data_IF_825988645839
#
_entry.id   IF_825988645839
#
_cell.length_a   1.000
_cell.length_b   1.000
_cell.length_c   1.000
_cell.angle_alpha   90.00
_cell.angle_beta   90.00
_cell.angle_gamma   90.00
#
_symmetry.space_group_name_H-M   'P 1'
#
loop_
_entity.id
_entity.type
_entity.pdbx_description
1 polymer ?
#
# COMPACT_ATOMS: atom_id res chain seq x y z
N UNK A 1 -1.49 24.89 -2.63
CA UNK A 1 -0.91 23.64 -2.14
C UNK A 1 -1.57 22.52 -2.10
N UNK A 2 -0.69 21.69 -2.70
CA UNK A 2 -1.66 20.18 -3.20
C UNK A 2 -0.41 19.00 -2.27
N UNK A 3 -1.28 19.09 -1.03
CA UNK A 3 -0.55 17.58 -0.55
C UNK A 3 -1.08 16.71 -0.91
N UNK A 4 0.13 15.18 -1.14
CA UNK A 4 -0.53 14.07 -1.22
C UNK A 4 -1.00 13.53 -0.24
N UNK A 5 -2.28 13.21 -0.64
CA UNK A 5 -2.26 11.98 0.67
C UNK A 5 -2.10 10.84 0.45
N UNK A 6 -1.95 10.18 1.31
CA UNK A 6 -1.07 8.84 1.31
C UNK A 6 -1.83 8.04 1.86
N UNK A 7 -2.50 6.71 1.38
CA UNK A 7 -3.52 5.66 1.96
C UNK A 7 -2.46 4.53 2.38
N UNK A 8 -2.87 3.91 3.96
CA UNK A 8 -2.38 2.26 3.59
C UNK A 8 -3.34 1.39 3.65
N UNK A 9 -3.52 0.53 3.42
CA UNK A 9 -4.12 -0.91 3.54
C UNK A 9 -3.57 -2.12 3.72
N UNK A 10 -3.80 -2.76 4.75
CA UNK A 10 -2.55 -4.07 5.36
C UNK A 10 -3.94 -4.88 4.40
N UNK A 11 -2.70 -5.80 3.76
CA UNK A 11 -3.57 -6.77 3.04
C UNK A 11 -2.07 -7.74 2.87
N UNK A 12 -2.92 -8.85 3.75
CA UNK A 12 -2.35 -10.15 4.25
C UNK A 12 -1.38 -11.07 2.63
N UNK A 13 -2.56 -10.93 1.87
CA UNK A 13 -2.54 -12.11 1.26
C UNK A 13 -2.08 -11.63 -0.23
N UNK A 14 -0.43 -12.03 -0.68
CA UNK A 14 -0.08 -11.55 -1.86
C UNK A 14 -1.08 -11.38 -2.84
N UNK A 15 -1.59 -12.82 -3.30
CA UNK A 15 -2.72 -12.30 -4.46
C UNK A 15 -4.00 -10.97 -4.64
N UNK A 16 -3.99 -10.82 -3.36
CA UNK A 16 -5.24 -9.95 -3.23
C UNK A 16 -4.29 -8.33 -3.07
N UNK A 17 -2.99 -8.12 -2.55
CA UNK A 17 -2.06 -7.44 -2.87
C UNK A 17 -2.17 -6.83 -4.52
N UNK A 18 -1.56 -8.22 -5.08
CA UNK A 18 -1.51 -7.92 -6.78
C UNK A 18 -2.62 -7.54 -7.38
N UNK A 19 -4.09 -7.87 -6.54
CA UNK A 19 -5.20 -7.19 -7.58
C UNK A 19 -5.50 -5.89 -7.30
N UNK A 20 -5.05 -5.64 -6.23
CA UNK A 20 -5.42 -3.66 -5.70
C UNK A 20 -4.77 -3.16 -6.56
N UNK A 21 -3.40 -3.41 -6.27
CA UNK A 21 -2.10 -2.59 -6.88
C UNK A 21 -2.81 -2.81 -8.53
N UNK A 22 -3.21 -3.35 -9.20
CA UNK A 22 -3.49 -3.28 -10.62
C UNK A 22 -4.46 -2.31 -10.93
N UNK A 23 -5.65 -2.56 -9.66
CA UNK A 23 -6.83 -1.80 -9.95
C UNK A 23 -6.42 -0.43 -9.65
N UNK A 24 -5.53 0.27 -8.20
CA UNK A 24 -5.20 1.28 -8.29
C UNK A 24 -4.78 1.97 -9.23
N UNK A 25 -3.66 1.08 -10.03
CA UNK A 25 -2.50 1.86 -10.89
C UNK A 25 -3.37 2.11 -11.89
N UNK A 26 -4.56 0.97 -12.67
CA UNK A 26 -5.55 1.61 -13.55
C UNK A 26 -6.43 2.76 -13.25
N UNK A 27 -6.20 3.14 -12.18
CA UNK A 27 -7.27 4.38 -11.91
C UNK A 27 -6.67 5.63 -11.12
N UNK A 28 -5.17 5.60 -11.91
CA UNK A 28 -4.11 6.96 -12.03
C UNK A 28 -3.79 6.88 -10.49
N UNK A 29 -3.50 5.78 -9.57
CA UNK A 29 -2.64 5.92 -8.39
C UNK A 29 -1.55 5.44 -8.58
N UNK A 30 -0.39 5.79 -7.65
CA UNK A 30 0.87 4.97 -7.67
C UNK A 30 0.84 4.42 -6.55
N UNK A 31 1.12 3.50 -6.74
CA UNK A 31 1.42 2.47 -5.34
C UNK A 31 2.83 1.76 -5.08
N UNK A 32 2.97 1.89 -3.92
CA UNK A 32 3.94 0.74 -3.59
C UNK A 32 3.75 -0.29 -2.06
N UNK A 33 4.03 -1.22 -2.15
CA UNK A 33 4.30 -2.23 -1.58
C UNK A 33 5.15 -2.32 -0.48
N UNK A 34 5.06 -2.94 1.03
CA UNK A 34 5.34 -2.54 2.15
C UNK A 34 5.37 -3.33 2.64
N UNK A 35 6.03 -3.65 4.09
CA UNK A 35 5.46 -4.50 5.49
C UNK A 35 6.65 -3.49 6.79
N UNK A 36 6.13 -4.17 7.20
CA UNK A 36 6.19 -3.53 8.82
C UNK A 36 6.08 -4.94 9.96
N UNK A 37 6.87 -4.37 10.78
CA UNK A 37 6.60 -5.56 12.47
C UNK A 37 5.52 -5.44 12.69
N UNK A 38 4.67 -6.38 13.18
CA UNK A 38 3.49 -6.65 13.56
C UNK A 38 3.88 -5.88 15.36
N UNK A 39 4.89 -5.87 15.71
CA UNK A 39 5.21 -6.15 17.05
C UNK A 39 6.76 -5.78 16.89
N UNK A 40 6.99 -4.89 18.16
CA UNK A 40 8.38 -4.81 18.49
C UNK A 40 9.53 -6.31 18.62
N UNK A 41 8.92 -7.03 19.75
CA UNK A 41 9.71 -8.23 19.80
C UNK A 41 9.37 -9.62 18.88
N UNK A 42 8.52 -9.15 18.06
CA UNK A 42 7.82 -10.65 17.34
C UNK A 42 8.47 -10.71 16.04
N UNK A 43 8.39 -11.84 15.44
CA UNK A 43 8.73 -11.55 14.07
C UNK A 43 7.90 -11.44 12.85
N UNK A 44 6.91 -11.55 13.55
CA UNK A 44 5.40 -11.60 12.57
C UNK A 44 5.68 -10.28 11.83
N UNK A 45 5.17 -10.00 10.44
CA UNK A 45 5.52 -8.73 9.90
C UNK A 45 3.85 -8.74 9.68
N UNK A 46 3.41 -7.42 9.26
CA UNK A 46 2.44 -7.34 7.83
C UNK A 46 2.40 -6.65 6.97
N UNK A 47 1.93 -6.94 5.96
CA UNK A 47 2.19 -6.42 4.25
C UNK A 47 0.56 -5.07 4.39
N UNK A 48 1.57 -4.03 3.30
CA UNK A 48 0.92 -3.53 3.21
C UNK A 48 0.67 -2.95 2.31
N UNK A 49 -0.11 -2.53 1.34
CA UNK A 49 -0.31 -1.48 0.07
C UNK A 49 -0.17 0.02 0.24
N UNK A 50 1.00 0.46 0.05
CA UNK A 50 0.41 2.11 0.02
C UNK A 50 -0.01 2.83 -1.56
N UNK A 51 -0.69 3.78 -1.32
CA UNK A 51 -1.19 4.00 -2.46
C UNK A 51 -1.32 5.76 -2.20
N UNK A 52 -1.13 6.96 -3.50
CA UNK A 52 -1.77 7.91 -3.16
C UNK A 52 -1.85 8.21 -4.97
N UNK A 53 -2.06 9.94 -4.94
CA UNK A 53 -2.39 10.38 -6.12
C UNK A 53 -1.47 11.29 -6.41
N UNK A 54 -0.89 11.32 -7.87
CA UNK A 54 0.33 12.37 -8.23
C UNK A 54 -0.46 13.09 -9.16
N UNK A 55 -0.43 14.09 -8.56
CA UNK A 55 -0.94 15.46 -9.29
C UNK A 55 0.02 16.24 -10.32
N UNK A 56 -0.23 16.34 -11.73
CA UNK A 56 1.18 16.34 -12.47
C UNK A 56 1.14 17.53 -13.03
#
# INVERSE_FOLDING_TARGET
MNEQQHHILDIEKAADRDTVTVILARNGYTVRHGKRKKSATGSASVYFVEYWREEG
#
